data_IF_395219330639
#
_entry.id   IF_395219330639
#
_cell.length_a   1.000
_cell.length_b   1.000
_cell.length_c   1.000
_cell.angle_alpha   90.00
_cell.angle_beta   90.00
_cell.angle_gamma   90.00
#
_symmetry.space_group_name_H-M   'P 1'
#
loop_
_entity.id
_entity.type
_entity.pdbx_description
1 polymer ?
#
# COMPACT_ATOMS: atom_id res chain seq x y z
N UNK A 1 -17.37 19.61 14.29
CA UNK A 1 -17.37 18.35 14.31
C UNK A 1 -17.28 17.02 15.22
N UNK A 2 -18.05 16.02 15.03
CA UNK A 2 -18.66 14.71 15.87
C UNK A 2 -18.17 13.70 15.47
N UNK A 3 -18.10 12.89 16.50
CA UNK A 3 -17.39 11.40 16.29
C UNK A 3 -18.12 10.60 14.74
N UNK A 4 -19.28 10.85 15.11
CA UNK A 4 -20.08 10.00 13.22
C UNK A 4 -19.44 10.68 12.05
N UNK A 5 -19.21 11.58 12.55
CA UNK A 5 -18.50 12.45 11.28
C UNK A 5 -17.16 12.03 10.81
N UNK A 6 -16.28 12.02 12.03
CA UNK A 6 -15.24 11.66 11.97
C UNK A 6 -14.82 9.58 11.47
N UNK A 7 -15.86 9.22 11.76
CA UNK A 7 -16.04 7.25 11.83
C UNK A 7 -16.10 7.60 10.82
N UNK A 8 -17.03 8.49 9.74
CA UNK A 8 -17.41 8.63 8.06
C UNK A 8 -16.42 8.89 7.98
N UNK A 9 -15.80 9.92 7.66
CA UNK A 9 -14.45 10.01 7.12
C UNK A 9 -13.21 8.80 7.15
N UNK A 10 -13.57 8.55 8.26
CA UNK A 10 -12.27 7.15 7.76
C UNK A 10 -12.64 6.13 7.48
N UNK A 11 -13.79 5.61 7.59
CA UNK A 11 -14.37 4.57 6.77
C UNK A 11 -14.46 4.88 4.96
N UNK A 12 -14.62 6.31 4.66
CA UNK A 12 -14.17 6.61 3.26
C UNK A 12 -12.57 6.68 2.84
N UNK A 13 -11.74 7.01 3.41
CA UNK A 13 -10.33 6.83 3.60
C UNK A 13 -10.24 5.36 3.20
N UNK A 14 -10.44 4.26 3.99
CA UNK A 14 -10.25 3.07 4.05
C UNK A 14 -10.69 2.64 3.01
N UNK A 15 -12.24 3.08 2.30
CA UNK A 15 -12.56 2.57 0.99
C UNK A 15 -11.07 3.19 0.03
N UNK A 16 -11.36 4.48 -0.20
CA UNK A 16 -10.49 5.12 -1.08
C UNK A 16 -9.00 4.07 -1.18
N UNK A 17 -8.47 3.27 0.13
CA UNK A 17 -7.20 2.75 0.29
C UNK A 17 -7.52 1.50 -0.67
N UNK A 18 -8.53 0.83 -0.72
CA UNK A 18 -8.86 -0.66 -0.89
C UNK A 18 -8.68 -0.01 -2.71
N UNK A 19 -9.74 1.09 -3.47
CA UNK A 19 -10.05 1.08 -4.54
C UNK A 19 -8.38 1.37 -5.35
N UNK A 20 -7.48 2.20 -4.73
CA UNK A 20 -6.18 2.25 -5.11
C UNK A 20 -5.62 0.89 -5.41
N UNK A 21 -5.84 0.21 -4.37
CA UNK A 21 -4.55 -1.13 -4.46
C UNK A 21 -5.92 -1.83 -5.68
N UNK A 22 -6.56 -2.23 -5.56
CA UNK A 22 -7.47 -2.38 -6.46
C UNK A 22 -7.26 -2.23 -8.11
N UNK A 23 -7.10 -0.98 -8.36
CA UNK A 23 -6.26 -0.18 -9.44
C UNK A 23 -4.95 -0.58 -10.36
N UNK A 24 -4.33 -1.21 -8.61
CA UNK A 24 -2.74 -1.34 -8.90
C UNK A 24 -1.72 0.34 -8.87
N UNK A 25 -2.47 0.90 -8.59
CA UNK A 25 -2.07 1.97 -9.14
C UNK A 25 -0.63 2.51 -7.68
N UNK A 26 1.03 1.65 -7.95
CA UNK A 26 1.83 1.65 -6.69
C UNK A 26 2.15 2.70 -6.52
N UNK A 27 2.42 3.40 -7.14
CA UNK A 27 3.07 5.07 -6.68
C UNK A 27 1.73 5.93 -5.77
N UNK A 28 0.53 5.51 -5.94
CA UNK A 28 -0.32 5.76 -5.03
C UNK A 28 -0.63 5.10 -3.70
N UNK A 29 -0.37 3.77 -4.04
CA UNK A 29 -0.35 2.99 -2.88
C UNK A 29 0.83 3.20 -2.04
N UNK A 30 1.93 3.53 -2.52
CA UNK A 30 3.55 3.84 -1.81
C UNK A 30 2.75 5.52 -1.10
N UNK A 31 1.54 6.66 -1.23
CA UNK A 31 1.60 7.55 -0.98
C UNK A 31 0.80 7.45 0.14
N UNK A 32 0.00 6.72 0.57
CA UNK A 32 -0.86 6.23 1.59
C UNK A 32 0.05 5.62 3.16
N UNK A 33 0.90 5.54 2.94
CA UNK A 33 2.17 5.51 4.32
C UNK A 33 2.32 6.75 4.47
N UNK A 34 2.89 7.96 3.90
CA UNK A 34 2.92 9.38 4.50
C UNK A 34 1.69 9.97 4.59
N UNK A 35 0.48 9.41 4.16
CA UNK A 35 -0.96 10.53 5.03
C UNK A 35 -1.46 9.67 6.07
N UNK A 36 -1.26 8.15 6.47
CA UNK A 36 -0.99 8.09 7.73
C UNK A 36 -0.48 8.26 8.51
N UNK A 37 1.23 8.73 8.55
CA UNK A 37 1.65 9.51 9.55
C UNK A 37 0.99 10.78 9.89
N UNK A 38 0.72 11.57 8.49
CA UNK A 38 0.25 12.89 8.63
C UNK A 38 -1.48 13.18 9.52
N UNK A 39 -1.80 12.17 10.14
CA UNK A 39 -3.13 12.00 9.99
C UNK A 39 -3.54 12.09 11.93
N UNK A 40 -4.17 13.56 12.62
CA UNK A 40 -4.09 13.93 13.67
C UNK A 40 -5.36 13.56 14.08
N UNK A 41 -5.64 12.96 15.05
CA UNK A 41 -7.12 12.44 15.48
C UNK A 41 -7.71 14.01 16.41
N UNK A 42 -8.93 14.32 15.97
CA UNK A 42 -9.57 15.68 16.93
C UNK A 42 -9.61 15.18 18.04
N UNK A 43 -8.90 16.38 18.88
CA UNK A 43 -8.52 16.44 20.48
C UNK A 43 -10.26 16.81 21.03
N UNK A 44 -11.16 17.52 20.19
CA UNK A 44 -11.72 18.06 20.96
C UNK A 44 -13.12 17.49 21.54
N UNK A 45 -13.72 16.20 20.53
CA UNK A 45 -14.44 15.39 20.45
C UNK A 45 -15.11 14.80 21.99
N UNK A 46 -14.13 14.95 22.87
CA UNK A 46 -14.65 14.03 24.16
C UNK A 46 -14.22 12.68 24.20
N UNK A 47 -14.87 11.77 24.85
CA UNK A 47 -15.00 10.26 24.55
C UNK A 47 -16.34 9.80 23.47
N UNK A 48 -15.45 8.65 23.03
CA UNK A 48 -16.26 7.96 22.14
C UNK A 48 -17.46 7.81 22.71
N UNK A 49 -18.65 8.06 22.14
CA UNK A 49 -20.14 6.78 22.77
C UNK A 49 -20.09 5.81 22.02
N UNK A 50 -20.87 5.55 23.34
CA UNK A 50 -20.80 4.40 23.46
C UNK A 50 -21.55 2.87 22.13
N UNK A 51 -22.75 3.88 21.72
CA UNK A 51 -23.30 3.58 20.47
C UNK A 51 -22.36 3.38 19.33
N UNK A 52 -21.13 3.97 19.79
CA UNK A 52 -20.62 3.87 18.23
C UNK A 52 -18.84 3.32 18.50
N UNK A 53 -19.07 2.70 19.80
CA UNK A 53 -18.10 1.78 20.20
C UNK A 53 -18.13 0.19 18.92
N UNK A 54 -19.14 -0.06 18.98
CA UNK A 54 -19.08 -1.13 17.40
C UNK A 54 -18.75 -1.11 16.47
N UNK A 55 -18.98 0.03 15.88
CA UNK A 55 -18.87 0.88 14.69
C UNK A 55 -16.89 1.09 14.59
N UNK A 56 -16.63 1.66 15.72
CA UNK A 56 -15.25 1.66 15.46
C UNK A 56 -14.33 0.94 15.57
N UNK A 57 -14.91 -0.38 16.30
CA UNK A 57 -14.30 -1.48 16.83
C UNK A 57 -14.03 -2.16 14.98
N UNK A 58 -15.07 -2.24 14.41
CA UNK A 58 -15.10 -2.50 13.18
C UNK A 58 -14.36 -2.39 12.17
N UNK A 59 -14.17 -0.81 11.97
CA UNK A 59 -13.42 -0.17 11.18
C UNK A 59 -12.23 0.04 11.34
N UNK A 60 -11.99 -0.34 13.02
CA UNK A 60 -10.36 -0.88 13.43
C UNK A 60 -9.70 -1.98 12.69
N UNK A 61 -10.55 -2.87 12.92
CA UNK A 61 -10.45 -4.05 12.12
C UNK A 61 -10.42 -4.20 10.51
N UNK A 62 -11.19 -3.35 9.99
CA UNK A 62 -10.91 -3.07 8.46
C UNK A 62 -9.87 -2.98 8.22
N UNK A 63 -10.01 -1.27 8.77
CA UNK A 63 -8.16 -0.44 8.99
C UNK A 63 -6.88 -1.52 8.72
N UNK A 64 -6.71 -2.56 10.08
CA UNK A 64 -5.75 -3.19 10.22
C UNK A 64 -5.34 -4.39 8.89
N UNK A 65 -6.83 -5.06 8.48
CA UNK A 65 -6.44 -5.85 7.07
C UNK A 65 -6.19 -4.78 6.16
N UNK A 66 -6.69 -3.90 5.93
CA UNK A 66 -6.13 -3.22 4.53
C UNK A 66 -4.85 -2.66 4.75
N UNK A 67 -4.56 -2.54 6.00
CA UNK A 67 -3.28 -2.16 5.95
C UNK A 67 -2.24 -3.24 6.01
N UNK A 68 -2.73 -4.41 6.49
CA UNK A 68 -1.43 -5.51 5.83
C UNK A 68 -1.07 -6.21 4.24
N UNK A 69 -2.51 -5.75 3.41
CA UNK A 69 -2.71 -6.38 2.34
C UNK A 69 -1.83 -4.67 1.56
N UNK A 70 -2.13 -3.73 1.92
CA UNK A 70 -0.91 -2.57 1.33
C UNK A 70 0.15 -2.43 1.60
N UNK A 71 0.78 -3.33 2.71
CA UNK A 71 2.30 -3.57 3.14
C UNK A 71 3.14 -4.80 1.49
N UNK A 72 2.08 -5.56 1.68
CA UNK A 72 1.95 -6.81 0.92
C UNK A 72 2.06 -6.33 -0.34
N UNK A 73 1.55 -5.67 -0.97
CA UNK A 73 1.57 -5.27 -2.32
C UNK A 73 2.62 -4.21 -2.65
N UNK A 74 2.81 -3.02 -1.26
CA UNK A 74 4.09 -1.89 -1.53
C UNK A 74 5.52 -3.31 -1.41
N UNK A 75 5.74 -3.88 -0.77
CA UNK A 75 6.40 -5.35 -0.96
C UNK A 75 7.16 -5.89 -2.10
N UNK A 76 5.65 -6.79 -2.58
CA UNK A 76 5.81 -7.22 -4.08
C UNK A 76 6.02 -6.41 -4.78
N UNK A 77 5.81 -5.02 -5.56
CA UNK A 77 6.26 -3.80 -6.35
C UNK A 77 7.69 -3.83 -6.17
N UNK A 78 8.20 -3.61 -5.15
CA UNK A 78 9.51 -3.72 -4.79
C UNK A 78 10.42 -4.60 -5.03
N UNK A 79 10.78 -5.98 -4.66
CA UNK A 79 11.04 -6.83 -5.53
C UNK A 79 10.79 -7.05 -7.35
N UNK A 80 9.60 -6.83 -7.36
CA UNK A 80 9.67 -6.98 -9.20
C UNK A 80 10.84 -5.59 -10.11
N UNK A 81 10.67 -4.64 -9.24
CA UNK A 81 11.78 -3.65 -9.74
C UNK A 81 12.90 -3.97 -9.21
N UNK A 82 13.48 -4.84 -8.36
CA UNK A 82 14.61 -5.04 -8.24
C UNK A 82 14.71 -6.12 -9.07
N UNK A 83 14.60 -7.00 -9.53
CA UNK A 83 14.04 -8.14 -10.65
C UNK A 83 14.62 -7.51 -11.63
N UNK A 84 13.56 -6.43 -12.29
CA UNK A 84 13.80 -5.64 -13.75
C UNK A 84 15.21 -5.04 -13.32
N UNK A 85 15.70 -4.63 -12.29
CA UNK A 85 17.01 -3.83 -12.24
C UNK A 85 18.24 -4.95 -12.67
N UNK A 86 18.07 -5.77 -12.00
CA UNK A 86 19.12 -7.18 -12.18
C UNK A 86 19.28 -7.67 -13.77
N UNK A 87 17.56 -8.07 -14.35
CA UNK A 87 17.72 -8.32 -15.48
C UNK A 87 18.44 -7.14 -16.24
N UNK A 88 17.99 -6.13 -16.40
CA UNK A 88 18.82 -4.53 -17.52
C UNK A 88 20.45 -4.72 -17.20
N UNK A 89 20.43 -5.08 -16.24
CA UNK A 89 22.68 -5.01 -16.09
C UNK A 89 23.05 -6.56 -16.45
N UNK A 90 21.99 -7.75 -16.65
CA UNK A 90 22.98 -8.56 -17.06
C UNK A 90 23.60 -8.48 -18.15
N UNK A 91 24.75 -9.10 -18.26
CA UNK A 91 25.77 -8.94 -19.57
C UNK A 91 25.18 -9.83 -20.87
N UNK A 92 24.66 -9.42 -21.66
CA UNK A 92 24.61 -10.12 -22.87
C UNK A 92 25.20 -11.57 -23.39
N UNK A 93 24.30 -12.23 -23.16
CA UNK A 93 24.02 -14.24 -23.10
C UNK A 93 25.44 -14.12 -24.14
N UNK A 94 26.73 -14.55 -23.62
CA UNK A 94 27.62 -14.87 -24.73
C UNK A 94 27.11 -15.13 -25.84
N UNK A 95 27.38 -14.82 -27.19
CA UNK A 95 27.03 -14.86 -28.63
C UNK A 95 27.99 -16.15 -28.77
N UNK A 96 27.38 -17.00 -29.11
CA UNK A 96 28.41 -18.60 -29.38
C UNK A 96 29.55 -18.16 -30.22
N UNK A 97 30.49 -18.23 -30.22
CA UNK A 97 31.50 -17.80 -30.78
C UNK A 97 31.84 -19.08 -31.62
N UNK A 98 32.09 -19.35 -33.22
CA UNK A 98 32.22 -20.26 -33.79
C UNK A 98 34.05 -19.98 -34.44
N UNK A 99 34.71 -21.23 -33.71
CA UNK A 99 36.17 -20.82 -34.27
C UNK A 99 36.61 -21.70 -35.31
N UNK A 100 36.85 -21.22 -36.32
CA UNK A 100 37.38 -22.16 -37.52
C UNK A 100 38.45 -22.49 -37.42
N UNK A 101 39.01 -23.46 -36.83
CA UNK A 101 40.20 -24.07 -37.20
C UNK A 101 40.59 -24.48 -39.16
N UNK A 102 41.04 -23.85 -39.72
CA UNK A 102 41.76 -24.35 -41.04
C UNK A 102 43.50 -25.00 -40.43
N UNK A 103 43.41 -26.05 -41.81
CA UNK A 103 44.36 -26.80 -41.59
C UNK A 103 45.51 -26.11 -42.33
#
# INVERSE_FOLDING_TARGET
MDWTSVLTHLEGEVVAAEQTMAQGRVEEIESWGRRAEDWVPPSSLGSLPDDLRDRAAKLLQHQLAVAEELVERIMQSQRQRDLAARMSYAPSRPTAAFVDRGL
#
